data_IF_209597396603
#
_entry.id   IF_209597396603
#
_cell.length_a   1.000
_cell.length_b   1.000
_cell.length_c   1.000
_cell.angle_alpha   90.00
_cell.angle_beta   90.00
_cell.angle_gamma   90.00
#
_symmetry.space_group_name_H-M   'P 1'
#
loop_
_entity.id
_entity.type
_entity.pdbx_description
1 polymer ?
#
# COMPACT_ATOMS: atom_id res chain seq x y z
N UNK A 1 32.08 9.10 0.39
CA UNK A 1 30.83 8.46 0.63
C UNK A 1 30.27 9.56 -0.81
N UNK A 2 30.27 9.31 -1.72
CA UNK A 2 29.85 10.04 -3.14
C UNK A 2 28.40 10.38 -2.92
N UNK A 3 28.06 12.09 -2.82
CA UNK A 3 26.91 12.47 -2.80
C UNK A 3 26.79 11.93 -4.21
N UNK A 4 25.55 11.32 -4.28
CA UNK A 4 24.54 10.43 -4.76
C UNK A 4 23.42 12.25 -5.33
N UNK A 5 24.13 12.51 -6.65
CA UNK A 5 23.57 13.82 -7.33
C UNK A 5 22.15 13.17 -7.09
N UNK A 6 20.78 13.55 -5.88
CA UNK A 6 19.92 13.26 -5.97
C UNK A 6 18.82 13.88 -7.47
N UNK A 7 18.88 13.02 -8.57
CA UNK A 7 18.98 13.41 -9.94
C UNK A 7 17.27 14.28 -9.91
N UNK A 8 17.18 15.71 -10.17
CA UNK A 8 16.01 16.50 -9.86
C UNK A 8 14.91 15.80 -10.51
N UNK A 9 15.17 15.19 -11.43
CA UNK A 9 14.06 14.08 -11.82
C UNK A 9 13.16 13.54 -11.08
N UNK A 10 14.02 12.41 -10.49
CA UNK A 10 13.51 11.98 -9.34
C UNK A 10 12.69 12.45 -8.24
N UNK A 11 13.55 13.74 -8.10
CA UNK A 11 12.71 14.79 -6.97
C UNK A 11 11.23 14.99 -7.53
N UNK A 12 11.46 15.56 -8.83
CA UNK A 12 10.04 16.16 -9.29
C UNK A 12 8.75 15.28 -9.10
N UNK A 13 9.25 13.83 -9.96
CA UNK A 13 8.32 12.83 -10.06
C UNK A 13 7.83 12.15 -8.71
N UNK A 14 8.79 12.45 -7.49
CA UNK A 14 8.42 12.24 -6.15
C UNK A 14 7.35 12.98 -5.37
N UNK A 15 7.92 14.26 -6.01
CA UNK A 15 6.99 15.55 -5.34
C UNK A 15 5.21 15.58 -6.46
N UNK A 16 5.18 15.25 -7.52
CA UNK A 16 4.04 14.48 -8.20
C UNK A 16 3.43 13.43 -7.48
N UNK A 17 3.45 12.88 -7.51
CA UNK A 17 3.26 11.48 -6.86
C UNK A 17 3.05 11.97 -5.21
N UNK A 18 3.00 12.89 -4.70
CA UNK A 18 3.37 13.40 -3.39
C UNK A 18 2.32 14.60 -3.19
N UNK A 19 1.68 14.86 -4.30
CA UNK A 19 0.98 15.88 -4.69
C UNK A 19 0.50 16.50 -3.54
N UNK A 20 -0.21 17.68 -3.62
CA UNK A 20 -1.74 18.00 -2.92
C UNK A 20 -2.81 17.68 -2.72
N UNK A 21 -3.23 17.70 -4.20
CA UNK A 21 -4.00 16.62 -4.70
C UNK A 21 -4.28 15.47 -4.33
N UNK A 22 -3.51 14.37 -3.52
CA UNK A 22 -3.20 13.12 -3.07
C UNK A 22 -4.12 13.43 -1.78
N UNK A 23 -3.48 14.28 -1.46
CA UNK A 23 -3.35 14.89 0.26
C UNK A 23 -5.11 15.68 0.45
N UNK A 24 -5.56 16.09 -0.40
CA UNK A 24 -6.85 16.69 -0.72
C UNK A 24 -8.31 15.47 -0.46
N UNK A 25 -8.01 14.79 -1.46
CA UNK A 25 -8.43 13.67 -2.04
C UNK A 25 -8.67 12.86 -0.51
N UNK A 26 -7.14 12.04 -0.05
CA UNK A 26 -7.19 11.11 1.20
C UNK A 26 -8.21 11.72 2.60
N UNK A 27 -8.29 13.25 2.42
CA UNK A 27 -8.60 13.92 4.00
C UNK A 27 -9.93 13.92 3.03
N UNK A 28 -10.70 14.13 1.69
CA UNK A 28 -11.94 14.50 1.40
C UNK A 28 -12.41 12.71 1.76
N UNK A 29 -12.12 11.61 1.71
CA UNK A 29 -12.28 10.40 1.72
C UNK A 29 -12.57 10.04 3.47
N UNK A 30 -11.70 10.80 3.89
CA UNK A 30 -12.02 10.34 5.73
C UNK A 30 -13.24 11.31 6.22
N UNK A 31 -12.95 12.59 5.81
CA UNK A 31 -13.81 13.39 6.22
C UNK A 31 -15.55 12.44 5.57
N UNK A 32 -15.89 12.50 4.06
CA UNK A 32 -16.86 11.59 3.99
C UNK A 32 -17.39 10.23 4.37
N UNK A 33 -16.03 9.81 4.52
CA UNK A 33 -16.49 8.94 6.26
C UNK A 33 -17.04 8.74 7.32
N UNK A 34 -16.41 9.74 7.78
CA UNK A 34 -17.17 10.25 9.35
C UNK A 34 -18.66 11.03 9.42
N UNK A 35 -18.55 12.23 7.96
CA UNK A 35 -19.74 12.51 7.68
C UNK A 35 -20.71 11.55 7.72
N UNK A 36 -20.57 9.87 7.01
CA UNK A 36 -21.66 9.27 6.18
C UNK A 36 -21.80 8.51 7.86
N UNK A 37 -20.93 8.12 8.70
CA UNK A 37 -21.20 7.14 9.61
C UNK A 37 -21.78 7.91 10.99
N UNK A 38 -21.29 8.93 11.37
CA UNK A 38 -21.88 9.97 12.54
C UNK A 38 -22.71 10.65 12.25
N UNK A 39 -22.99 11.14 11.22
CA UNK A 39 -23.92 12.11 10.68
C UNK A 39 -25.13 11.66 9.71
N UNK A 40 -24.80 10.87 9.16
CA UNK A 40 -26.08 10.33 8.33
C UNK A 40 -26.26 9.02 8.34
N UNK A 41 -25.55 8.45 9.54
CA UNK A 41 -25.89 7.03 9.73
C UNK A 41 -26.12 5.88 9.13
N UNK A 42 -25.22 6.10 7.63
CA UNK A 42 -25.46 5.19 6.54
C UNK A 42 -24.99 3.83 7.19
N UNK A 43 -25.92 2.42 6.91
CA UNK A 43 -25.32 1.23 6.61
C UNK A 43 -24.21 0.87 5.93
N UNK A 44 -22.93 -0.14 6.03
CA UNK A 44 -21.52 -0.45 5.73
C UNK A 44 -21.91 -0.86 4.39
N UNK A 45 -23.02 -1.11 4.22
CA UNK A 45 -23.14 -1.37 2.35
C UNK A 45 -23.37 -0.78 1.38
N UNK A 46 -23.48 0.76 1.95
CA UNK A 46 -23.22 1.97 0.95
C UNK A 46 -21.48 2.21 1.22
N UNK A 47 -20.94 1.74 1.47
CA UNK A 47 -19.68 2.27 1.34
C UNK A 47 -18.59 1.94 0.57
N UNK A 48 -19.40 1.25 -0.63
CA UNK A 48 -18.16 0.60 -1.64
C UNK A 48 -17.58 1.28 -2.59
N UNK A 49 -18.29 2.55 -2.67
CA UNK A 49 -17.95 3.62 -3.52
C UNK A 49 -16.44 4.55 -3.15
N UNK A 50 -16.31 4.63 -1.76
CA UNK A 50 -15.27 5.06 -0.82
C UNK A 50 -14.01 3.88 -0.54
N UNK A 51 -14.77 2.61 -0.15
CA UNK A 51 -13.91 1.71 -0.56
C UNK A 51 -13.08 1.66 -2.19
N UNK A 52 -13.64 1.95 -2.86
CA UNK A 52 -13.64 1.31 -4.24
C UNK A 52 -12.33 2.47 -4.48
N UNK A 53 -12.69 3.47 -4.44
CA UNK A 53 -11.79 4.81 -4.46
C UNK A 53 -10.59 4.95 -3.75
N UNK A 54 -10.55 4.48 -2.77
CA UNK A 54 -9.38 4.66 -1.33
C UNK A 54 -8.44 3.56 -2.04
N UNK A 55 -9.11 2.37 -2.47
CA UNK A 55 -8.24 0.90 -2.78
C UNK A 55 -7.70 1.13 -4.15
N UNK A 56 -8.51 2.10 -5.12
CA UNK A 56 -7.95 2.13 -6.47
C UNK A 56 -6.71 3.13 -7.15
N UNK A 57 -6.93 4.48 -6.01
CA UNK A 57 -6.03 5.14 -5.76
C UNK A 57 -4.68 5.12 -5.15
N UNK A 58 -4.71 4.05 -4.02
CA UNK A 58 -3.62 3.48 -3.32
C UNK A 58 -3.25 2.14 -4.25
N UNK A 59 -3.74 1.55 -5.13
CA UNK A 59 -2.62 0.41 -5.94
C UNK A 59 -2.34 1.35 -6.87
N UNK A 60 -2.81 2.41 -7.53
CA UNK A 60 -2.49 3.32 -8.57
C UNK A 60 -1.09 3.78 -8.06
N UNK A 61 -0.96 4.93 -6.84
CA UNK A 61 0.50 4.98 -6.52
C UNK A 61 1.37 4.38 -6.15
N UNK A 62 0.99 2.73 -5.91
CA UNK A 62 2.18 2.08 -5.01
C UNK A 62 2.71 1.01 -6.64
N UNK A 63 2.03 1.34 -8.08
CA UNK A 63 2.12 0.22 -8.97
C UNK A 63 3.03 1.74 -9.88
N UNK A 64 2.61 2.80 -9.71
CA UNK A 64 3.05 4.26 -10.05
C UNK A 64 4.68 3.95 -9.53
N UNK A 65 4.57 4.38 -7.92
CA UNK A 65 6.18 4.00 -7.29
C UNK A 65 7.23 2.63 -7.64
N UNK A 66 6.73 1.73 -7.70
CA UNK A 66 7.35 0.53 -8.64
C UNK A 66 7.68 1.09 -9.81
N UNK A 67 7.06 1.31 -10.61
CA UNK A 67 7.59 1.83 -12.06
C UNK A 67 8.05 2.43 -12.35
N UNK A 68 8.31 3.31 -11.41
CA UNK A 68 8.83 4.49 -11.59
C UNK A 68 10.70 4.59 -11.13
N UNK A 69 10.66 3.27 -10.08
CA UNK A 69 12.00 2.83 -9.58
C UNK A 69 11.83 3.66 -8.19
N UNK A 70 11.07 4.32 -7.44
CA UNK A 70 11.12 5.57 -6.46
C UNK A 70 10.73 4.66 -5.59
N UNK A 71 10.15 3.19 -4.97
CA UNK A 71 9.77 2.60 -3.97
C UNK A 71 10.92 2.21 -3.37
N UNK A 72 11.91 1.51 -3.81
CA UNK A 72 13.00 1.47 -2.69
C UNK A 72 14.51 1.30 -3.60
N UNK A 73 15.38 1.97 -3.43
CA UNK A 73 16.94 1.62 -3.84
C UNK A 73 17.57 0.09 -3.57
N UNK A 74 17.07 -0.38 -3.37
CA UNK A 74 17.61 -1.62 -2.22
C UNK A 74 16.79 -2.68 -1.05
N UNK A 75 16.85 -4.29 -1.81
CA UNK A 75 15.97 -4.55 -1.03
C UNK A 75 16.02 -4.73 0.50
N UNK A 76 14.95 -4.37 0.95
CA UNK A 76 14.93 -4.01 2.28
C UNK A 76 14.02 -4.95 3.45
N UNK A 77 14.61 -6.19 3.66
CA UNK A 77 13.58 -6.90 4.46
C UNK A 77 13.37 -6.54 6.12
N UNK A 78 13.85 -5.42 6.90
CA UNK A 78 13.82 -4.77 8.08
C UNK A 78 12.35 -4.58 7.98
N UNK A 79 12.23 -3.71 6.87
CA UNK A 79 10.96 -2.89 6.10
C UNK A 79 9.68 -4.03 5.88
N UNK A 80 10.24 -4.67 5.46
CA UNK A 80 9.03 -5.68 5.08
C UNK A 80 8.30 -6.43 5.75
N UNK A 81 9.26 -7.32 6.61
CA UNK A 81 8.79 -8.10 7.65
C UNK A 81 7.22 -7.06 8.63
N UNK A 82 8.04 -6.39 9.59
CA UNK A 82 7.12 -5.54 10.10
C UNK A 82 5.97 -5.24 9.31
N UNK A 83 5.92 -5.11 8.27
CA UNK A 83 4.78 -4.44 7.39
C UNK A 83 3.60 -5.87 7.07
N UNK A 84 4.50 -7.01 6.72
CA UNK A 84 3.88 -7.90 6.23
C UNK A 84 2.89 -8.44 7.72
N UNK A 85 3.87 -8.55 9.09
CA UNK A 85 3.06 -8.52 10.28
C UNK A 85 1.87 -7.93 10.38
N UNK A 86 1.91 -6.49 9.91
CA UNK A 86 0.81 -5.30 10.19
C UNK A 86 0.00 -5.64 9.41
N UNK A 87 -0.17 -6.00 7.95
CA UNK A 87 -1.18 -6.39 7.40
C UNK A 87 -1.94 -8.04 7.85
N UNK A 88 -1.18 -9.25 8.07
CA UNK A 88 -1.60 -10.42 8.52
C UNK A 88 -2.52 -9.69 9.86
N UNK A 89 -1.84 -9.11 10.67
CA UNK A 89 -3.01 -9.04 12.01
C UNK A 89 -3.91 -8.23 11.65
N UNK A 90 -4.47 -7.27 10.41
CA UNK A 90 -5.58 -6.41 9.98
C UNK A 90 -6.25 -8.12 9.59
N UNK A 91 -5.66 -8.21 8.25
CA UNK A 91 -6.29 -9.51 7.88
C UNK A 91 -7.37 -10.27 8.86
N UNK A 92 -6.49 -10.85 9.80
CA UNK A 92 -6.53 -11.81 10.70
C UNK A 92 -8.13 -11.19 11.68
N UNK A 93 -7.68 -9.85 11.66
CA UNK A 93 -8.63 -9.12 12.80
C UNK A 93 -10.47 -9.12 12.15
N UNK A 94 -9.73 -8.47 10.65
CA UNK A 94 -11.12 -8.59 10.03
C UNK A 94 -11.83 -9.88 9.43
N UNK A 95 -10.88 -10.91 9.28
CA UNK A 95 -11.70 -12.30 9.06
C UNK A 95 -12.31 -12.96 10.05
N UNK A 96 -11.94 -12.94 11.33
CA UNK A 96 -12.71 -13.22 12.57
C UNK A 96 -13.88 -12.14 12.95
N UNK A 97 -14.22 -11.58 12.17
CA UNK A 97 -15.17 -10.47 12.50
C UNK A 97 -16.36 -11.01 11.36
N UNK A 98 -15.32 -11.27 9.87
CA UNK A 98 -17.04 -11.16 9.11
C UNK A 98 -16.60 -12.54 8.33
N UNK A 99 -15.96 -13.64 9.12
CA UNK A 99 -16.23 -14.93 8.70
C UNK A 99 -16.47 -15.95 9.93
N UNK A 100 -17.90 -15.58 10.84
CA UNK A 100 -18.34 -15.84 12.43
C UNK A 100 -18.38 -18.02 12.18
N UNK A 101 -17.67 -18.76 10.72
CA UNK A 101 -17.73 -19.76 10.87
C UNK A 101 -16.56 -20.82 10.68
N UNK A 102 -15.03 -20.27 10.42
CA UNK A 102 -13.85 -20.40 10.48
C UNK A 102 -13.62 -20.80 11.67
N UNK A 103 -13.23 -22.25 11.54
CA UNK A 103 -12.64 -23.39 12.81
C UNK A 103 -11.09 -22.15 13.20
N UNK A 104 -10.55 -22.55 14.09
CA UNK A 104 -9.50 -21.60 14.63
C UNK A 104 -8.32 -21.88 13.69
N UNK A 105 -8.26 -23.03 13.58
CA UNK A 105 -7.43 -23.65 12.82
C UNK A 105 -6.98 -22.93 11.41
N UNK A 106 -8.56 -23.05 10.93
CA UNK A 106 -8.48 -22.36 9.24
C UNK A 106 -8.47 -21.50 9.19
N UNK A 107 -8.55 -20.17 10.46
CA UNK A 107 -8.11 -19.08 10.29
C UNK A 107 -6.53 -18.90 10.66
N UNK A 108 -5.70 -19.39 11.46
CA UNK A 108 -4.44 -19.30 11.63
C UNK A 108 -4.10 -20.11 9.98
N UNK A 109 -4.04 -20.71 9.25
CA UNK A 109 -3.85 -21.39 8.04
C UNK A 109 -3.65 -20.27 6.82
N UNK A 110 -5.10 -19.48 7.09
CA UNK A 110 -4.91 -18.21 6.22
C UNK A 110 -4.37 -17.31 6.63
N UNK A 111 -3.96 -16.97 7.78
CA UNK A 111 -3.15 -16.00 8.26
C UNK A 111 -1.74 -15.84 7.50
N UNK A 112 -1.17 -17.37 7.93
CA UNK A 112 -0.12 -17.54 6.61
C UNK A 112 -0.32 -17.81 5.37
N UNK A 113 -0.78 -18.12 4.67
CA UNK A 113 -1.52 -18.07 3.79
C UNK A 113 -1.15 -16.24 2.85
N UNK A 114 -2.02 -15.46 3.91
CA UNK A 114 -1.87 -14.25 3.40
C UNK A 114 -0.66 -13.68 3.86
N UNK A 115 0.19 -14.12 4.62
CA UNK A 115 1.46 -13.20 5.41
C UNK A 115 2.67 -13.55 4.01
N UNK A 116 2.92 -15.11 3.51
CA UNK A 116 3.70 -15.58 2.69
C UNK A 116 3.12 -14.67 1.20
N UNK A 117 2.10 -14.77 0.96
CA UNK A 117 1.40 -14.09 -0.36
C UNK A 117 1.77 -12.33 -0.43
N UNK A 118 1.15 -12.07 0.91
CA UNK A 118 2.08 -10.35 1.05
C UNK A 118 3.33 -10.11 1.26
N UNK A 119 4.02 -10.66 2.22
CA UNK A 119 5.36 -10.79 1.78
C UNK A 119 5.92 -10.94 0.61
N UNK A 120 5.67 -12.17 -0.42
CA UNK A 120 6.15 -12.15 -2.00
C UNK A 120 5.70 -11.48 -2.57
N UNK A 121 4.55 -10.44 -2.44
CA UNK A 121 4.01 -8.81 -3.69
C UNK A 121 4.88 -8.52 -3.46
N UNK A 122 5.63 -7.99 -1.76
CA UNK A 122 6.32 -6.61 -1.18
C UNK A 122 7.39 -6.95 -1.58
N UNK A 123 8.46 -8.47 -2.20
CA UNK A 123 9.85 -8.78 -2.48
C UNK A 123 9.90 -8.18 -3.90
N UNK A 124 8.12 -8.84 -4.66
CA UNK A 124 8.47 -8.32 -6.04
C UNK A 124 8.33 -7.12 -6.51
N UNK A 125 7.79 -6.36 -5.75
CA UNK A 125 7.56 -4.53 -5.78
C UNK A 125 8.57 -4.24 -5.30
N UNK A 126 9.82 -4.16 -4.50
CA UNK A 126 10.99 -3.83 -4.22
C UNK A 126 11.85 -4.86 -5.32
N UNK A 127 11.52 -5.75 -5.64
CA UNK A 127 12.81 -5.88 -6.99
C UNK A 127 12.77 -5.61 -8.20
N UNK A 128 11.48 -5.36 -8.44
CA UNK A 128 10.90 -4.69 -10.22
C UNK A 128 11.35 -2.79 -10.10
N UNK A 129 10.92 -2.44 -8.54
CA UNK A 129 11.27 -0.81 -8.68
C UNK A 129 13.33 -0.82 -8.37
N UNK A 130 13.56 -1.96 -7.64
CA UNK A 130 15.19 -1.74 -7.86
C UNK A 130 16.21 -2.38 -9.12
N UNK A 131 15.27 -2.73 -10.09
CA UNK A 131 15.87 -3.43 -11.07
C UNK A 131 15.62 -2.11 -12.44
N UNK A 132 14.49 -0.94 -11.86
CA UNK A 132 14.00 0.07 -12.97
C UNK A 132 15.30 1.08 -12.60
N UNK A 133 15.14 1.21 -10.91
CA UNK A 133 16.43 2.51 -10.21
C UNK A 133 17.74 2.07 -10.90
N UNK A 134 17.96 1.12 -11.16
CA UNK A 134 19.44 0.88 -11.77
C UNK A 134 20.00 0.53 -13.37
N UNK A 135 18.35 0.73 -14.31
CA UNK A 135 18.54 0.77 -15.65
C UNK A 135 18.64 2.14 -15.71
N UNK A 136 17.92 3.16 -15.00
CA UNK A 136 18.09 4.87 -14.61
C UNK A 136 19.28 5.18 -14.71
N UNK A 137 20.26 4.70 -13.57
CA UNK A 137 21.34 5.21 -13.39
C UNK A 137 22.35 4.39 -14.06
N UNK A 138 22.42 3.68 -15.24
CA UNK A 138 23.12 3.46 -15.97
C UNK A 138 23.09 4.39 -17.59
N UNK A 139 21.56 4.62 -17.51
CA UNK A 139 21.87 5.27 -19.00
C UNK A 139 22.76 6.64 -18.81
N UNK A 140 22.82 7.74 -17.24
CA UNK A 140 23.64 8.54 -17.28
C UNK A 140 24.76 8.44 -17.20
#
# INVERSE_FOLDING_TARGET
>A
MKNQIQDERIIQEARKQNSFGFTILYFGILLDLLYRQFILLEPISRYWDIALLFFGVTFYLAFKRVSSGLLTNRVNLSRIIPSSIVATVVFLIVSFWWLDNKAPLELIISGIIFFIGYYAINLLMQYFSRKKNNDMLKDD
#
